data_IF_601708186950
#
_entry.id   IF_601708186950
#
_cell.length_a   1.000
_cell.length_b   1.000
_cell.length_c   1.000
_cell.angle_alpha   90.00
_cell.angle_beta   90.00
_cell.angle_gamma   90.00
#
_symmetry.space_group_name_H-M   'P 1'
#
loop_
_entity.id
_entity.type
_entity.pdbx_description
1 polymer ?
#
# COMPACT_ATOMS: atom_id res chain seq x y z
N UNK A 1 9.37 26.28 -8.05
CA UNK A 1 8.88 25.16 -8.42
C UNK A 1 7.63 24.28 -8.24
N UNK A 2 7.01 24.34 -8.95
CA UNK A 2 5.19 23.61 -8.73
C UNK A 2 5.25 22.05 -9.51
N UNK A 3 6.46 22.09 -10.41
CA UNK A 3 6.84 20.82 -11.12
C UNK A 3 7.64 19.69 -10.35
N UNK A 4 7.57 19.93 -8.83
CA UNK A 4 8.29 18.80 -8.28
C UNK A 4 6.55 17.93 -7.77
N UNK A 5 7.08 16.70 -7.53
CA UNK A 5 5.92 15.77 -7.17
C UNK A 5 6.19 16.19 -5.48
N UNK A 6 7.13 16.43 -4.66
CA UNK A 6 6.90 16.96 -3.07
C UNK A 6 6.02 18.03 -2.88
N UNK A 7 5.67 18.66 -4.05
CA UNK A 7 4.80 20.25 -4.08
C UNK A 7 3.28 19.89 -4.54
N UNK A 8 3.48 18.39 -5.38
CA UNK A 8 1.94 18.22 -6.12
C UNK A 8 1.40 17.38 -5.05
N UNK A 9 2.11 16.95 -3.94
CA UNK A 9 1.86 15.93 -2.61
C UNK A 9 1.08 16.90 -1.77
N UNK A 10 2.57 17.69 -1.00
CA UNK A 10 1.56 19.09 -0.42
C UNK A 10 0.41 19.62 -0.40
N UNK A 11 0.10 20.23 -2.30
CA UNK A 11 -1.18 20.32 -2.33
C UNK A 11 -2.18 19.35 -1.96
N UNK A 12 -2.05 18.07 -2.51
CA UNK A 12 -3.14 17.20 -2.42
C UNK A 12 -3.81 16.55 -0.82
N UNK A 13 -2.15 16.74 -0.02
CA UNK A 13 -2.57 16.53 1.04
C UNK A 13 -3.31 17.66 1.80
N UNK A 14 -2.97 18.51 1.79
CA UNK A 14 -3.32 20.13 1.75
C UNK A 14 -4.68 20.35 1.62
N UNK A 15 -5.63 19.56 0.46
CA UNK A 15 -6.72 19.26 0.55
C UNK A 15 -7.44 18.46 0.90
N UNK A 16 -7.32 16.79 0.72
CA UNK A 16 -7.42 16.19 1.41
C UNK A 16 -7.71 16.41 3.26
N UNK A 17 -7.06 16.39 3.85
CA UNK A 17 -7.16 17.06 4.80
C UNK A 17 -8.08 17.38 5.75
N UNK A 18 -8.48 18.75 5.22
CA UNK A 18 -9.74 19.29 5.42
C UNK A 18 -11.14 18.54 4.92
N UNK A 19 -10.92 17.87 3.91
CA UNK A 19 -12.07 17.49 3.61
C UNK A 19 -12.46 16.06 3.44
N UNK A 20 -11.58 15.34 4.65
CA UNK A 20 -11.49 14.29 5.50
C UNK A 20 -12.13 15.02 6.93
N UNK A 21 -11.67 15.74 7.80
CA UNK A 21 -12.57 16.24 8.87
C UNK A 21 -14.24 17.15 8.20
N UNK A 22 -14.38 17.80 7.10
CA UNK A 22 -15.44 18.28 6.65
C UNK A 22 -16.22 17.18 6.36
N UNK A 23 -15.65 15.99 6.35
CA UNK A 23 -17.08 14.58 5.84
C UNK A 23 -17.42 14.17 7.07
N UNK A 24 -16.30 13.82 8.36
CA UNK A 24 -16.50 13.08 9.49
C UNK A 24 -17.38 14.29 9.89
N UNK A 25 -17.32 15.59 9.75
CA UNK A 25 -18.08 16.78 10.76
C UNK A 25 -19.48 16.66 10.06
N UNK A 26 -19.34 16.62 8.79
CA UNK A 26 -20.92 16.88 8.36
C UNK A 26 -21.99 15.23 9.06
N UNK A 27 -21.05 13.79 9.27
CA UNK A 27 -21.71 13.00 9.74
C UNK A 27 -22.29 13.17 11.76
N UNK A 28 -20.98 13.84 12.01
CA UNK A 28 -21.15 14.70 13.29
C UNK A 28 -22.24 15.32 13.69
N UNK A 29 -22.38 15.78 12.09
CA UNK A 29 -23.82 17.30 12.87
C UNK A 29 -25.08 16.54 11.81
N UNK A 30 -24.95 15.35 11.50
CA UNK A 30 -26.09 15.00 10.77
C UNK A 30 -27.14 15.52 9.72
N UNK A 31 -25.61 15.99 8.55
CA UNK A 31 -26.16 17.18 7.82
C UNK A 31 -26.40 16.69 6.61
N UNK A 32 -27.70 17.01 5.56
CA UNK A 32 -28.03 16.66 4.87
C UNK A 32 -27.08 15.18 3.88
N UNK A 33 -27.92 14.23 3.60
CA UNK A 33 -27.56 13.02 2.60
C UNK A 33 -26.61 13.95 1.73
N UNK A 34 -27.36 14.23 0.89
CA UNK A 34 -26.94 15.33 -0.30
C UNK A 34 -25.50 15.34 -0.23
N UNK A 35 -25.54 16.57 0.59
CA UNK A 35 -23.86 17.07 0.79
C UNK A 35 -23.14 16.17 1.59
N UNK A 36 -23.58 15.13 1.92
CA UNK A 36 -22.59 14.27 2.47
C UNK A 36 -22.00 13.44 0.98
N UNK A 37 -22.79 12.54 0.90
CA UNK A 37 -22.79 12.14 -0.88
C UNK A 37 -22.11 12.74 -1.67
N UNK A 38 -22.03 14.13 -1.82
CA UNK A 38 -21.70 15.23 -3.01
C UNK A 38 -20.02 14.96 -2.33
N UNK A 39 -19.67 15.50 -1.43
CA UNK A 39 -18.40 15.48 -1.02
C UNK A 39 -17.74 14.08 -1.09
N UNK A 40 -18.60 13.08 -0.74
CA UNK A 40 -18.00 11.70 -0.72
C UNK A 40 -16.88 11.51 -2.45
N UNK A 41 -18.38 11.91 -3.01
CA UNK A 41 -18.10 11.58 -4.81
C UNK A 41 -16.75 12.38 -5.31
N UNK A 42 -16.08 13.38 -4.66
CA UNK A 42 -15.40 14.17 -4.85
C UNK A 42 -14.14 13.85 -4.20
N UNK A 43 -14.85 13.43 -2.94
CA UNK A 43 -13.25 12.58 -1.98
C UNK A 43 -12.49 11.00 -2.28
N UNK A 44 -13.66 10.68 -3.20
CA UNK A 44 -13.12 9.14 -4.05
C UNK A 44 -11.75 9.75 -4.26
N UNK A 45 -11.88 10.40 -5.66
CA UNK A 45 -11.06 10.32 -6.64
C UNK A 45 -9.98 11.01 -6.01
N UNK A 46 -10.10 12.30 -5.24
CA UNK A 46 -9.02 12.57 -4.34
C UNK A 46 -7.76 12.19 -3.37
N UNK A 47 -8.48 10.85 -2.76
CA UNK A 47 -7.80 10.20 -1.99
C UNK A 47 -7.29 8.74 -2.86
N UNK A 48 -7.99 8.47 -4.02
CA UNK A 48 -7.27 7.60 -4.69
C UNK A 48 -6.07 8.24 -5.49
N UNK A 49 -6.55 9.43 -5.70
CA UNK A 49 -4.76 10.16 -6.57
C UNK A 49 -3.74 10.13 -5.37
N UNK A 50 -4.18 10.42 -3.66
CA UNK A 50 -3.22 10.79 -2.96
C UNK A 50 -2.74 9.06 -2.79
N UNK A 51 -3.70 8.31 -2.57
CA UNK A 51 -2.19 7.00 -2.53
C UNK A 51 -2.16 6.73 -3.78
N UNK A 52 -2.51 6.68 -4.89
CA UNK A 52 -1.09 6.52 -6.11
C UNK A 52 -0.02 7.54 -5.92
N UNK A 53 -0.42 8.73 -5.82
CA UNK A 53 0.69 9.62 -5.78
C UNK A 53 1.78 9.28 -4.73
N UNK A 54 1.67 8.66 -3.69
CA UNK A 54 2.57 8.12 -2.44
C UNK A 54 3.40 7.35 -3.64
N UNK A 55 3.02 6.32 -4.40
CA UNK A 55 3.58 5.71 -5.21
C UNK A 55 4.41 6.33 -5.78
N UNK A 56 3.58 7.15 -7.10
CA UNK A 56 4.75 7.77 -7.74
C UNK A 56 5.77 9.01 -7.46
N UNK A 57 5.48 9.56 -6.04
CA UNK A 57 6.69 10.04 -5.50
C UNK A 57 7.56 9.46 -5.91
N UNK A 58 7.74 8.07 -4.59
CA UNK A 58 8.81 7.33 -4.69
C UNK A 58 9.50 6.94 -6.26
N UNK A 59 8.77 6.81 -7.11
CA UNK A 59 9.45 6.43 -8.62
C UNK A 59 9.64 7.67 -9.50
N UNK A 60 9.48 8.90 -8.44
CA UNK A 60 10.48 9.86 -9.19
C UNK A 60 12.01 9.68 -9.05
N UNK A 61 12.26 9.06 -8.39
CA UNK A 61 13.91 8.67 -7.72
C UNK A 61 14.28 7.44 -8.96
N UNK A 62 14.39 8.10 -10.15
CA UNK A 62 14.82 6.85 -11.21
C UNK A 62 16.30 6.20 -10.72
N UNK A 63 17.04 6.70 -9.31
CA UNK A 63 18.09 5.76 -9.33
C UNK A 63 17.54 4.12 -8.71
N UNK A 64 16.56 3.95 -8.18
CA UNK A 64 16.14 3.00 -7.59
C UNK A 64 14.66 2.01 -8.09
N UNK A 65 15.66 0.68 -8.77
CA UNK A 65 15.31 0.03 -9.25
C UNK A 65 13.61 -0.18 -8.90
N UNK A 66 13.65 -0.80 -7.70
CA UNK A 66 12.18 -0.89 -6.96
C UNK A 66 11.16 -0.53 -7.01
N UNK A 67 11.68 1.42 -7.15
CA UNK A 67 10.46 2.47 -7.51
C UNK A 67 9.86 2.01 -8.63
N UNK A 68 9.49 1.26 -9.48
CA UNK A 68 8.95 0.82 -10.65
C UNK A 68 7.84 1.60 -11.05
N UNK A 69 7.62 2.85 -11.84
CA UNK A 69 5.94 3.83 -12.43
C UNK A 69 5.07 2.71 -12.67
N UNK A 70 5.45 1.75 -13.31
CA UNK A 70 4.13 0.76 -13.86
C UNK A 70 3.38 0.23 -12.81
N UNK A 71 4.28 -0.05 -11.52
CA UNK A 71 3.61 -1.55 -11.18
C UNK A 71 3.18 -0.86 -9.30
N UNK A 72 4.30 -0.11 -8.95
CA UNK A 72 4.12 0.35 -7.60
C UNK A 72 2.97 1.67 -6.96
N UNK A 73 2.91 2.16 -8.10
CA UNK A 73 1.37 2.97 -7.46
C UNK A 73 -0.05 2.57 -7.31
N UNK A 74 0.14 1.40 -8.22
CA UNK A 74 -1.38 0.75 -8.17
C UNK A 74 -1.38 -0.30 -6.80
N UNK A 75 -0.41 -1.24 -6.74
CA UNK A 75 -0.16 -1.45 -5.95
C UNK A 75 -0.32 -0.43 -4.02
N UNK A 76 0.62 0.58 -4.24
CA UNK A 76 0.21 1.66 -3.25
C UNK A 76 -1.41 1.96 -3.13
N UNK A 77 -2.16 1.70 -4.10
CA UNK A 77 -3.69 1.93 -4.16
C UNK A 77 -4.19 1.20 -3.41
N UNK A 78 -4.20 -0.22 -4.13
CA UNK A 78 -4.72 -1.15 -3.58
C UNK A 78 -5.12 -1.45 -1.58
N UNK A 79 -3.07 -1.66 -1.38
CA UNK A 79 -2.72 -2.08 -0.33
C UNK A 79 -3.64 -0.85 0.78
N UNK A 80 -3.63 0.59 0.27
CA UNK A 80 -3.92 2.31 0.67
C UNK A 80 -5.40 1.36 1.26
N UNK A 81 -6.34 1.09 -0.25
CA UNK A 81 -7.88 0.47 0.23
C UNK A 81 -8.27 -0.37 1.32
N UNK A 82 -7.34 -1.51 1.18
CA UNK A 82 -7.16 -2.73 1.82
C UNK A 82 -7.23 -2.60 3.17
N UNK A 83 -5.99 -1.51 3.50
CA UNK A 83 -5.59 -1.64 5.10
C UNK A 83 -6.34 -0.33 5.84
N UNK A 84 -7.32 0.44 4.78
CA UNK A 84 -8.11 1.13 5.42
C UNK A 84 -9.44 0.95 5.78
N UNK A 85 -9.91 0.02 5.32
CA UNK A 85 -10.68 -1.21 5.15
C UNK A 85 -10.71 -1.62 6.56
N UNK A 86 -9.56 -2.65 6.15
CA UNK A 86 -9.12 -3.17 8.12
C UNK A 86 -8.99 -2.79 8.95
N UNK A 87 -8.28 -0.88 9.06
CA UNK A 87 -8.73 -0.04 9.77
C UNK A 87 -9.78 0.16 10.45
N UNK A 88 -11.21 0.59 9.26
CA UNK A 88 -12.64 1.28 9.88
C UNK A 88 -13.23 -0.31 10.64
N UNK A 89 -13.03 -1.69 9.70
CA UNK A 89 -13.52 -2.53 10.75
C UNK A 89 -13.04 -2.84 12.27
N UNK A 90 -11.84 -3.06 11.93
CA UNK A 90 -11.06 -2.79 13.15
C UNK A 90 -11.67 -1.73 14.20
N UNK A 91 -11.57 -0.32 13.96
CA UNK A 91 -12.49 0.62 15.05
C UNK A 91 -13.87 0.10 15.13
N UNK A 92 -14.75 -0.14 14.33
CA UNK A 92 -15.95 -0.79 14.67
C UNK A 92 -15.65 -1.87 15.51
N UNK A 93 -15.45 -3.15 15.23
CA UNK A 93 -15.06 -3.82 16.34
C UNK A 93 -14.74 -3.44 17.66
N UNK A 94 -13.83 -2.73 18.01
CA UNK A 94 -13.20 -1.93 19.32
C UNK A 94 -14.20 -0.97 19.76
N UNK A 95 -15.23 -0.12 19.35
CA UNK A 95 -16.28 0.44 19.54
C UNK A 95 -17.97 0.22 19.38
N UNK A 96 -17.93 -1.24 18.70
CA UNK A 96 -19.72 -1.54 18.97
C UNK A 96 -20.03 -2.22 19.86
N UNK A 97 -19.15 -2.42 20.91
CA UNK A 97 -19.62 -2.89 22.14
C UNK A 97 -19.76 -1.67 23.48
N UNK A 98 -19.09 -0.52 22.72
CA UNK A 98 -20.37 0.84 23.35
C UNK A 98 -21.03 1.58 22.92
N UNK A 99 -21.01 1.09 21.73
CA UNK A 99 -22.75 1.14 20.85
C UNK A 99 -23.63 0.63 20.34
N UNK A 100 -24.76 0.88 21.48
CA UNK A 100 -26.21 0.40 21.18
C UNK A 100 -26.74 0.36 19.80
N UNK A 101 -25.96 0.11 18.15
CA UNK A 101 -26.73 0.14 17.26
C UNK A 101 -27.66 -1.31 16.73
N UNK A 102 -28.56 -0.86 16.23
CA UNK A 102 -29.59 -1.58 15.60
C UNK A 102 -28.88 -2.85 14.39
N UNK A 103 -29.09 -4.17 14.69
CA UNK A 103 -27.87 -5.01 14.07
C UNK A 103 -28.65 -5.52 12.71
N UNK A 104 -29.44 -5.18 12.43
CA UNK A 104 -30.24 -6.35 10.82
C UNK A 104 -29.60 -5.23 9.40
N UNK A 105 -29.59 -4.32 9.49
CA UNK A 105 -29.35 -3.43 8.36
C UNK A 105 -27.27 -3.97 8.30
N UNK A 106 -26.67 -4.08 9.48
CA UNK A 106 -25.38 -3.74 9.25
C UNK A 106 -24.74 -5.38 8.97
N UNK A 107 -25.57 -6.56 8.84
CA UNK A 107 -25.53 -7.92 8.18
C UNK A 107 -24.80 -7.53 7.05
N UNK A 108 -25.69 -7.13 6.31
CA UNK A 108 -25.60 -7.32 4.86
C UNK A 108 -24.12 -6.43 4.15
N UNK A 109 -24.14 -5.32 5.16
CA UNK A 109 -22.91 -4.19 4.59
C UNK A 109 -22.15 -4.81 5.17
N UNK A 110 -21.27 -5.33 6.38
CA UNK A 110 -20.48 -6.14 7.11
C UNK A 110 -20.49 -7.53 5.84
N UNK A 111 -21.32 -7.86 5.46
CA UNK A 111 -20.93 -9.01 4.60
C UNK A 111 -20.31 -8.39 3.06
N UNK A 112 -20.78 -7.55 2.32
CA UNK A 112 -19.85 -7.08 1.39
C UNK A 112 -18.65 -6.20 1.36
N UNK A 113 -18.56 -5.66 2.65
CA UNK A 113 -17.16 -5.13 2.83
C UNK A 113 -16.48 -6.37 2.95
N UNK A 114 -16.83 -7.93 3.68
CA UNK A 114 -16.25 -8.88 3.68
C UNK A 114 -15.10 -9.58 2.26
N UNK A 115 -16.39 -9.37 1.82
CA UNK A 115 -16.30 -9.96 -0.01
C UNK A 115 -15.32 -8.79 -0.74
N UNK A 116 -15.20 -7.75 -0.47
CA UNK A 116 -14.34 -6.69 -0.98
C UNK A 116 -12.80 -6.74 -0.43
N UNK A 117 -13.15 -6.84 0.74
CA UNK A 117 -11.42 -7.12 1.75
C UNK A 117 -11.17 -8.88 0.76
N UNK A 118 -11.95 -9.67 0.53
CA UNK A 118 -11.33 -11.02 -0.61
C UNK A 118 -10.82 -10.21 -1.55
N UNK A 119 -11.51 -9.77 -2.10
CA UNK A 119 -11.28 -9.35 -3.35
C UNK A 119 -9.86 -8.70 -3.75
N UNK A 120 -9.79 -7.64 -2.83
CA UNK A 120 -8.77 -6.81 -2.68
C UNK A 120 -7.54 -7.38 -2.18
N UNK A 121 -7.14 -8.33 -1.27
CA UNK A 121 -6.27 -9.43 -1.03
C UNK A 121 -5.86 -10.41 -2.53
N UNK A 122 -6.80 -10.94 -2.80
CA UNK A 122 -6.63 -11.33 -4.03
C UNK A 122 -5.83 -10.51 -4.78
N UNK A 123 -6.67 -9.52 -5.82
CA UNK A 123 -6.17 -8.04 -6.01
C UNK A 123 -4.42 -7.92 -5.85
N UNK A 124 -4.02 -7.72 -4.43
CA UNK A 124 -3.18 -7.08 -4.00
C UNK A 124 -1.75 -8.07 -4.24
N UNK A 125 -2.34 -9.62 -3.84
CA UNK A 125 -1.27 -10.89 -4.90
C UNK A 125 -1.11 -10.83 -5.98
N UNK A 126 -1.59 -10.78 -6.67
CA UNK A 126 -1.75 -10.40 -8.00
C UNK A 126 -0.74 -9.37 -8.64
N UNK A 127 -1.00 -8.17 -8.45
CA UNK A 127 -0.08 -7.03 -8.56
C UNK A 127 1.14 -7.02 -7.49
N UNK A 128 1.51 -7.45 -6.33
CA UNK A 128 2.36 -7.83 -5.96
C UNK A 128 3.52 -8.87 -6.67
N UNK A 129 2.92 -10.24 -7.37
CA UNK A 129 3.11 -10.93 -8.31
C UNK A 129 3.78 -10.38 -9.17
N UNK A 130 2.84 -9.52 -10.41
CA UNK A 130 3.28 -9.03 -10.97
C UNK A 130 4.17 -7.87 -11.04
N UNK A 131 4.73 -7.25 -9.85
CA UNK A 131 5.33 -6.36 -9.87
C UNK A 131 6.76 -6.84 -9.48
N UNK A 132 6.88 -8.24 -8.70
CA UNK A 132 7.94 -8.84 -8.70
C UNK A 132 8.50 -9.39 -9.67
N UNK A 133 7.53 -10.30 -10.58
CA UNK A 133 7.60 -10.81 -11.71
C UNK A 133 8.09 -9.82 -13.22
N UNK A 134 8.25 -8.56 -12.97
CA UNK A 134 8.69 -7.78 -13.58
C UNK A 134 9.87 -6.94 -13.35
N UNK A 135 10.30 -7.39 -11.75
CA UNK A 135 11.58 -6.81 -10.91
C UNK A 135 12.41 -8.19 -12.06
N UNK A 136 11.85 -8.96 -11.71
CA UNK A 136 12.94 -10.94 -11.92
C UNK A 136 13.18 -10.58 -13.55
N UNK A 137 12.37 -10.06 -14.38
CA UNK A 137 12.27 -10.14 -15.90
C UNK A 137 12.88 -9.08 -16.59
N UNK A 138 13.63 -8.26 -15.37
CA UNK A 138 14.31 -6.83 -15.98
C UNK A 138 15.69 -6.96 -15.95
N UNK A 139 16.40 -7.44 -16.44
CA UNK A 139 17.90 -7.86 -16.67
C UNK A 139 18.48 -7.08 -16.44
N UNK A 140 20.23 -7.54 -15.33
CA UNK A 140 20.92 -6.61 -15.41
C UNK A 140 21.37 -5.75 -16.51
N UNK A 141 21.20 -4.87 -16.37
CA UNK A 141 22.75 -4.10 -17.33
C UNK A 141 24.09 -3.28 -16.70
N UNK A 142 24.85 -3.99 -16.58
CA UNK A 142 25.86 -3.66 -16.20
C UNK A 142 26.94 -2.53 -17.36
N UNK A 143 27.50 -1.92 -16.95
CA UNK A 143 28.43 -0.69 -17.68
C UNK A 143 30.11 -1.13 -17.63
N UNK A 144 30.00 -1.17 -18.62
CA UNK A 144 31.67 -1.78 -19.25
C UNK A 144 32.66 -1.45 -17.80
N UNK A 145 32.17 -0.77 -16.53
CA UNK A 145 33.15 -0.33 -15.31
C UNK A 145 32.75 -1.75 -14.82
N UNK A 146 31.61 -2.24 -14.88
CA UNK A 146 30.80 -3.10 -13.70
C UNK A 146 29.55 -2.68 -13.00
N UNK A 147 29.79 -1.69 -12.87
CA UNK A 147 28.48 -0.77 -12.38
C UNK A 147 27.25 -0.54 -13.29
N UNK A 148 26.16 -0.35 -12.65
CA UNK A 148 24.99 -0.55 -12.75
C UNK A 148 24.23 0.94 -13.48
N UNK A 149 23.67 0.56 -14.94
CA UNK A 149 23.32 1.50 -15.74
C UNK A 149 21.88 1.84 -15.22
N UNK A 150 21.12 2.87 -15.17
CA UNK A 150 19.76 3.18 -14.63
C UNK A 150 19.44 3.15 -16.32
N UNK A 151 18.31 2.36 -16.16
CA UNK A 151 17.49 1.78 -14.74
C UNK A 151 17.36 0.60 -14.43
N UNK A 152 18.50 -0.26 -15.23
CA UNK A 152 18.52 -1.97 -15.23
C UNK A 152 18.97 -2.51 -14.24
N UNK A 153 18.38 -2.44 -12.99
CA UNK A 153 18.64 -3.35 -11.66
C UNK A 153 17.95 -4.06 -11.34
N UNK A 154 16.59 -4.40 -12.19
CA UNK A 154 15.47 -5.13 -11.39
C UNK A 154 15.37 -6.67 -11.03
N UNK A 155 16.46 -7.58 -11.23
CA UNK A 155 16.75 -8.73 -11.05
C UNK A 155 17.89 -8.59 -9.69
N UNK A 156 18.39 -7.89 -9.37
CA UNK A 156 18.63 -7.60 -8.02
C UNK A 156 17.88 -7.07 -6.95
N UNK A 157 17.35 -5.90 -7.30
CA UNK A 157 16.32 -5.91 -6.33
C UNK A 157 15.02 -6.85 -6.10
N UNK A 158 15.09 -7.56 -7.09
CA UNK A 158 14.14 -9.04 -6.92
C UNK A 158 14.82 -9.74 -5.64
N UNK A 159 16.24 -10.27 -5.97
CA UNK A 159 16.94 -10.87 -5.04
C UNK A 159 17.05 -10.46 -4.02
N UNK A 160 17.14 -9.02 -3.47
CA UNK A 160 17.64 -7.92 -2.32
C UNK A 160 16.16 -8.79 -1.26
N UNK A 161 14.99 -8.43 -2.45
CA UNK A 161 13.41 -8.54 -1.57
C UNK A 161 13.20 -10.54 -1.43
N UNK A 162 13.70 -11.03 -2.00
CA UNK A 162 13.39 -12.77 -1.92
C UNK A 162 14.27 -13.11 -1.31
N UNK A 163 14.88 -12.88 -1.36
CA UNK A 163 16.32 -13.90 -1.19
C UNK A 163 17.51 -13.00 -0.60
N UNK A 164 17.47 -11.18 0.08
CA UNK A 164 18.63 -11.21 1.04
C UNK A 164 18.04 -10.74 2.27
N UNK A 165 18.57 -9.38 2.88
CA UNK A 165 18.08 -8.87 4.05
C UNK A 165 16.30 -8.78 4.03
N UNK A 166 15.79 -8.28 3.12
CA UNK A 166 14.30 -8.17 3.17
C UNK A 166 13.67 -9.57 3.02
N UNK A 167 14.48 -10.79 2.80
CA UNK A 167 13.42 -11.84 2.94
C UNK A 167 12.68 -12.18 3.47
N UNK A 168 12.69 -12.29 4.85
CA UNK A 168 11.51 -12.24 6.21
C UNK A 168 10.64 -11.75 6.39
N UNK A 169 10.92 -10.16 5.68
CA UNK A 169 9.47 -9.19 5.58
C UNK A 169 8.79 -9.62 4.85
N UNK A 170 9.58 -10.18 3.39
CA UNK A 170 8.87 -10.27 2.18
C UNK A 170 7.57 -11.77 2.66
N UNK A 171 8.58 -12.62 3.11
CA UNK A 171 7.97 -13.75 2.80
C UNK A 171 7.01 -13.99 4.02
N UNK A 172 7.53 -13.72 5.22
CA UNK A 172 6.71 -14.22 6.46
C UNK A 172 5.48 -12.35 6.72
N UNK A 173 5.97 -11.41 6.43
CA UNK A 173 5.38 -10.15 6.66
C UNK A 173 4.34 -10.10 5.60
N UNK A 174 4.44 -10.01 4.53
CA UNK A 174 3.65 -9.43 3.16
C UNK A 174 3.22 -10.74 2.52
N UNK A 175 4.02 -11.82 2.37
CA UNK A 175 2.71 -12.70 2.04
C UNK A 175 2.02 -13.77 2.82
N UNK A 176 3.35 -14.11 4.22
CA UNK A 176 2.61 -14.97 4.73
C UNK A 176 1.32 -13.94 6.01
N UNK A 177 1.79 -12.72 6.82
CA UNK A 177 0.79 -12.27 7.40
C UNK A 177 0.06 -11.49 6.76
N UNK A 178 0.29 -10.43 5.44
CA UNK A 178 -0.38 -9.84 4.85
C UNK A 178 -1.31 -10.52 4.19
N UNK A 179 -1.29 -11.24 3.53
CA UNK A 179 -2.22 -11.98 2.24
C UNK A 179 -2.66 -13.13 2.85
N UNK A 180 -1.74 -14.48 3.51
CA UNK A 180 -2.07 -15.73 3.18
C UNK A 180 -2.67 -16.04 4.23
N UNK A 181 -2.39 -15.49 5.50
CA UNK A 181 -3.33 -15.66 6.51
C UNK A 181 -4.53 -15.53 7.01
N UNK A 182 -5.09 -13.88 6.39
CA UNK A 182 -6.23 -13.92 6.41
C UNK A 182 -7.02 -14.11 5.55
N UNK A 183 -6.20 -14.50 4.14
CA UNK A 183 -7.40 -15.25 3.58
C UNK A 183 -7.72 -16.88 3.72
N UNK A 184 -6.58 -17.43 4.35
CA UNK A 184 -6.89 -19.07 4.87
C UNK A 184 -7.97 -19.02 6.16
N UNK A 185 -7.72 -17.90 6.91
CA UNK A 185 -8.88 -17.57 7.70
C UNK A 185 -10.22 -16.94 7.27
N UNK A 186 -10.22 -16.22 6.34
CA UNK A 186 -11.40 -16.26 5.77
C UNK A 186 -12.46 -17.79 5.38
N UNK A 187 -11.19 -18.66 4.52
CA UNK A 187 -11.75 -19.92 4.43
C UNK A 187 -12.08 -21.34 5.53
N UNK A 188 -11.45 -20.93 6.49
CA UNK A 188 -11.71 -21.54 7.38
C UNK A 188 -13.09 -21.27 8.29
N UNK A 189 -13.13 -19.88 8.24
CA UNK A 189 -14.90 -19.17 8.63
C UNK A 189 -16.00 -19.75 7.52
N UNK A 190 -15.50 -19.82 6.30
CA UNK A 190 -16.56 -20.33 5.52
C UNK A 190 -16.81 -21.76 5.47
N UNK A 191 -15.70 -22.42 5.99
CA UNK A 191 -15.96 -23.93 6.05
C UNK A 191 -16.56 -24.43 7.34
N UNK A 192 -16.15 -24.20 8.52
CA UNK A 192 -16.46 -23.79 10.16
C UNK A 192 -17.26 -23.30 10.37
N UNK A 193 -18.09 -22.20 10.21
CA UNK A 193 -19.13 -21.26 10.14
C UNK A 193 -19.87 -21.70 12.05
N UNK A 194 -20.16 -22.95 11.89
CA UNK A 194 -21.19 -23.64 13.28
C UNK A 194 -20.05 -23.62 14.31
N UNK A 195 -18.68 -23.76 14.08
CA UNK A 195 -17.66 -23.90 14.99
C UNK A 195 -17.21 -22.14 15.49
N UNK A 196 -16.83 -21.35 14.44
CA UNK A 196 -16.53 -20.08 14.48
C UNK A 196 -17.06 -18.75 14.83
N UNK A 197 -18.56 -19.24 14.82
CA UNK A 197 -19.60 -18.48 15.73
C UNK A 197 -19.28 -17.13 16.57
N UNK A 198 -19.02 -18.53 18.01
CA UNK A 198 -18.78 -18.08 18.86
C UNK A 198 -17.72 -16.94 19.28
N UNK A 199 -16.68 -17.07 18.11
CA UNK A 199 -15.39 -16.59 18.05
C UNK A 199 -15.62 -15.25 17.39
N UNK A 200 -16.23 -15.28 16.44
CA UNK A 200 -16.19 -14.43 14.85
C UNK A 200 -15.64 -13.02 15.07
N UNK A 201 -16.02 -12.38 15.87
CA UNK A 201 -15.64 -10.59 16.45
C UNK A 201 -13.66 -10.94 16.84
N UNK A 202 -13.59 -11.88 17.56
CA UNK A 202 -12.16 -12.34 17.68
C UNK A 202 -11.02 -12.74 17.11
N UNK A 203 -11.98 -13.26 15.54
CA UNK A 203 -11.16 -13.90 14.16
C UNK A 203 -10.99 -12.54 13.48
N UNK A 204 -12.14 -11.85 13.71
CA UNK A 204 -12.37 -10.68 12.52
C UNK A 204 -11.46 -9.72 13.24
N UNK A 205 -10.87 -9.42 14.11
CA UNK A 205 -9.94 -8.82 14.67
C UNK A 205 -9.09 -8.81 14.52
N UNK A 206 -8.52 -10.29 14.80
CA UNK A 206 -7.37 -10.49 14.07
C UNK A 206 -7.04 -10.75 12.80
N UNK A 207 -8.06 -11.18 11.95
CA UNK A 207 -8.00 -10.82 10.50
C UNK A 207 -7.70 -9.76 10.58
N UNK A 208 -8.40 -8.39 11.12
CA UNK A 208 -8.26 -6.91 10.63
C UNK A 208 -6.49 -6.31 11.14
N UNK A 209 -6.13 -6.85 12.07
CA UNK A 209 -4.64 -6.88 12.77
C UNK A 209 -3.45 -6.86 11.49
N UNK A 210 -4.08 -8.09 11.12
CA UNK A 210 -2.95 -9.23 10.38
C UNK A 210 -2.64 -8.00 8.71
N UNK A 211 -4.14 -8.22 8.60
CA UNK A 211 -4.16 -6.96 7.34
C UNK A 211 -3.20 -5.68 7.22
N UNK A 212 -3.61 -5.23 8.68
CA UNK A 212 -2.86 -4.27 8.79
C UNK A 212 -1.18 -4.38 8.57
N UNK A 213 -0.88 -4.94 9.70
CA UNK A 213 0.59 -5.43 10.04
C UNK A 213 1.29 -5.86 8.17
N UNK A 214 0.61 -6.94 7.41
CA UNK A 214 0.84 -6.87 6.13
C UNK A 214 1.57 -5.82 5.72
N UNK A 215 0.37 -4.46 5.14
CA UNK A 215 0.47 -3.20 4.86
C UNK A 215 1.56 -2.45 5.35
N UNK A 216 1.72 -2.55 7.14
CA UNK A 216 2.61 -1.59 7.40
C UNK A 216 4.28 -2.14 6.99
N UNK A 217 4.16 -3.53 7.25
CA UNK A 217 5.48 -4.62 6.09
C UNK A 217 5.67 -4.11 4.86
N UNK A 218 5.16 -4.22 4.44
CA UNK A 218 4.62 -3.66 2.73
C UNK A 218 5.49 -2.50 2.39
N UNK A 219 4.86 -1.13 3.27
CA UNK A 219 5.74 0.06 2.86
C UNK A 219 7.21 0.32 3.32
N UNK A 220 7.38 -0.68 4.86
CA UNK A 220 9.14 -0.81 4.97
C UNK A 220 9.53 -1.20 4.29
N UNK A 221 9.07 -2.97 3.51
CA UNK A 221 9.82 -3.25 2.46
C UNK A 221 10.62 -2.56 1.26
N UNK A 222 9.11 -1.56 0.70
CA UNK A 222 9.47 -0.75 -0.78
C UNK A 222 10.43 0.16 -0.15
N UNK A 223 9.98 0.92 1.27
CA UNK A 223 10.71 2.56 1.44
C UNK A 223 12.78 1.94 1.65
N UNK A 224 12.22 0.62 2.14
CA UNK A 224 13.89 0.60 2.92
C UNK A 224 14.74 -0.40 2.14
N UNK A 225 13.92 -0.73 0.95
CA UNK A 225 14.48 -1.25 -0.45
C UNK A 225 14.99 -0.66 -1.69
N UNK A 226 14.56 0.41 -1.09
CA UNK A 226 15.34 1.99 -1.77
C UNK A 226 16.60 2.04 -1.75
N UNK A 227 17.11 1.50 -0.46
CA UNK A 227 18.65 1.57 -0.16
C UNK A 227 19.40 0.89 -1.25
N UNK A 228 19.00 -0.17 -1.91
CA UNK A 228 19.62 -0.34 -3.07
C UNK A 228 19.76 0.58 -4.45
N UNK A 229 20.39 1.40 -4.59
CA UNK A 229 20.71 2.37 -5.63
C UNK A 229 21.83 2.02 -6.50
N UNK A 230 21.26 2.15 -7.94
CA UNK A 230 22.14 2.06 -9.24
C UNK A 230 23.32 3.53 -8.87
N UNK A 231 24.45 3.79 -9.15
CA UNK A 231 25.51 4.43 -8.84
C UNK A 231 25.17 5.87 -9.67
N UNK A 232 25.28 6.99 -9.65
CA UNK A 232 25.01 7.93 -10.17
C UNK A 232 25.92 8.52 -11.29
N UNK A 233 25.34 8.21 -12.51
CA UNK A 233 26.22 8.72 -13.88
C UNK A 233 26.75 9.75 -13.81
N UNK A 234 27.88 10.81 -13.04
CA UNK A 234 28.40 11.73 -13.32
C UNK A 234 29.00 12.21 -14.34
N UNK A 235 29.00 12.85 -15.13
CA UNK A 235 29.46 13.27 -16.49
C UNK A 235 30.91 13.37 -15.63
N UNK A 236 32.28 13.04 -16.24
CA UNK A 236 33.31 13.51 -15.62
C UNK A 236 33.55 14.69 -15.88
N UNK A 237 33.94 15.10 -14.38
CA UNK A 237 34.21 16.81 -13.78
C UNK A 237 35.19 17.13 -14.64
N UNK A 238 34.50 18.34 -15.74
CA UNK A 238 35.60 18.94 -17.09
C UNK A 238 37.00 19.39 -16.42
N UNK A 239 37.00 19.58 -14.98
CA UNK A 239 38.16 20.38 -13.72
C UNK A 239 39.14 19.28 -13.85
N UNK A 240 39.82 19.30 -14.70
CA UNK A 240 41.26 18.63 -15.01
C UNK A 240 42.38 19.17 -13.53
N UNK A 241 42.10 18.96 -12.60
CA UNK A 241 43.26 19.17 -11.57
C UNK A 241 44.43 19.63 -12.29
N UNK A 242 44.99 20.90 -12.51
CA UNK A 242 46.32 20.89 -12.84
C UNK A 242 47.33 20.22 -12.23
N UNK A 243 47.76 18.91 -12.48
CA UNK A 243 49.21 18.42 -12.50
C UNK A 243 50.70 19.10 -12.56
N UNK A 244 50.27 20.46 -11.51
CA UNK A 244 51.52 21.21 -11.45
C UNK A 244 52.01 21.16 -10.26
N UNK A 245 52.78 21.31 -9.14
CA UNK A 245 52.55 21.22 -7.94
C UNK A 245 54.21 20.46 -7.42
#
# INVERSE_FOLDING_TARGET
NFNSWMVIGGYSVGLAFPMIIAYALLWYYKVNQTIRRLLGVVGIPLLGFLSLYTGLLLSGAKFVPLWSQQYLPYLFLNSGILTGLAAAGLAFLLFHTFVKTELDDMSRILQIVGYAILALIVVEGLELYLFMNHLALNPEKLDETGKFINPNGGALAYEYVTQGVLAPWFWWGIVGMGLTFPLILTFIEMIFDKIIRPYVNWVAGVKFASILAGGIILRFVIVWGGDLKAPLVFPPALFQLPLSG
#
